data_IF_868013386106
#
_entry.id   IF_868013386106
#
_cell.length_a   1.000
_cell.length_b   1.000
_cell.length_c   1.000
_cell.angle_alpha   90.00
_cell.angle_beta   90.00
_cell.angle_gamma   90.00
#
_symmetry.space_group_name_H-M   'P 1'
#
loop_
_entity.id
_entity.type
_entity.pdbx_description
1 polymer ?
#
# COMPACT_ATOMS: atom_id res chain seq x y z
N UNK A 1 -7.06 -11.88 7.09
CA UNK A 1 -7.02 -10.36 8.20
C UNK A 1 -6.21 -9.75 7.38
N UNK A 2 -7.24 -8.52 7.05
CA UNK A 2 -7.34 -7.35 6.00
C UNK A 2 -5.60 -7.04 5.89
N UNK A 3 -5.00 -6.83 7.02
CA UNK A 3 -3.47 -6.30 6.99
C UNK A 3 -3.04 -7.79 6.35
N UNK A 4 -2.88 -8.77 6.91
CA UNK A 4 -2.28 -10.24 6.67
C UNK A 4 -2.39 -10.53 5.15
N UNK A 5 -3.37 -10.07 4.59
CA UNK A 5 -3.69 -10.39 3.15
C UNK A 5 -3.85 -9.05 2.44
N UNK A 6 -3.22 -7.85 3.03
CA UNK A 6 -2.81 -6.71 2.23
C UNK A 6 -1.05 -6.69 1.78
N UNK A 7 -0.62 -7.63 3.20
CA UNK A 7 1.11 -7.75 3.52
C UNK A 7 1.23 -8.60 2.34
N UNK A 8 1.39 -9.60 2.16
CA UNK A 8 1.64 -10.58 0.90
C UNK A 8 1.49 -9.77 -0.31
N UNK A 9 0.71 -9.16 -0.73
CA UNK A 9 0.36 -8.11 -1.97
C UNK A 9 1.42 -6.99 -2.00
N UNK A 10 1.56 -6.62 -0.90
CA UNK A 10 2.35 -5.46 -0.38
C UNK A 10 3.78 -5.58 -0.95
N UNK A 11 4.58 -6.67 0.02
CA UNK A 11 5.62 -7.36 -0.51
C UNK A 11 5.62 -7.43 -2.02
N UNK A 12 5.02 -8.33 -2.22
CA UNK A 12 5.35 -8.58 -3.99
C UNK A 12 5.30 -7.03 -5.05
N UNK A 13 4.37 -6.09 -4.36
CA UNK A 13 4.58 -4.94 -5.42
C UNK A 13 5.95 -4.49 -4.70
N UNK A 14 6.36 -4.20 -3.55
CA UNK A 14 7.84 -3.88 -3.15
C UNK A 14 8.90 -4.70 -3.89
N UNK A 15 9.01 -6.09 -4.05
CA UNK A 15 9.93 -6.60 -4.43
C UNK A 15 9.50 -6.07 -6.28
N UNK A 16 8.65 -6.58 -6.72
CA UNK A 16 8.65 -6.04 -8.14
C UNK A 16 9.12 -4.66 -8.65
N UNK A 17 8.84 -3.65 -7.41
CA UNK A 17 9.60 -2.52 -7.70
C UNK A 17 10.95 -2.42 -7.32
N UNK A 18 11.48 -3.11 -6.99
CA UNK A 18 13.33 -3.40 -5.99
C UNK A 18 13.62 -3.70 -7.30
N UNK A 19 13.03 -4.31 -8.36
CA UNK A 19 13.95 -5.17 -9.51
C UNK A 19 14.98 -6.16 -9.07
N UNK A 20 14.56 -6.42 -7.29
CA UNK A 20 14.83 -7.99 -7.17
C UNK A 20 14.31 -8.48 -6.86
N UNK A 21 14.08 -9.73 -7.89
CA UNK A 21 13.05 -10.69 -8.34
C UNK A 21 13.34 -12.05 -6.99
N UNK A 22 14.78 -12.20 -6.63
CA UNK A 22 15.29 -13.09 -5.90
C UNK A 22 15.56 -12.40 -4.75
N UNK A 23 15.35 -11.72 -4.22
CA UNK A 23 15.59 -11.13 -2.40
C UNK A 23 14.97 -11.73 -1.74
N UNK A 24 15.90 -12.13 -0.76
CA UNK A 24 14.97 -12.95 0.53
C UNK A 24 15.35 -12.23 1.70
N UNK A 25 15.74 -11.30 1.62
CA UNK A 25 15.49 -10.18 2.68
C UNK A 25 14.75 -8.78 2.47
N UNK A 26 13.52 -8.95 2.70
CA UNK A 26 12.51 -8.28 2.84
C UNK A 26 12.15 -8.06 4.26
N UNK A 27 11.49 -6.89 4.87
CA UNK A 27 11.60 -6.14 6.27
C UNK A 27 10.27 -5.04 6.05
N UNK A 28 9.26 -4.63 6.99
CA UNK A 28 8.46 -3.60 6.72
C UNK A 28 8.92 -2.73 7.83
N UNK A 29 9.62 -1.60 7.19
CA UNK A 29 10.41 -0.85 7.78
C UNK A 29 9.17 0.37 8.49
N UNK A 30 8.03 1.05 7.94
CA UNK A 30 7.44 2.01 8.35
C UNK A 30 5.69 1.57 7.47
N UNK A 31 5.13 1.92 7.99
CA UNK A 31 3.56 1.98 7.79
C UNK A 31 2.39 3.58 8.11
N UNK A 32 2.55 4.20 7.11
CA UNK A 32 2.07 5.56 7.18
C UNK A 32 0.99 6.08 6.69
N UNK A 33 -0.50 6.41 7.32
CA UNK A 33 -1.39 6.91 6.36
C UNK A 33 -0.98 8.62 6.06
N UNK A 34 -0.97 8.28 4.70
CA UNK A 34 -1.42 9.94 4.09
C UNK A 34 -2.15 10.38 4.04
N UNK A 35 -3.49 9.56 3.35
CA UNK A 35 -4.49 10.59 3.66
C UNK A 35 -6.04 9.91 4.88
N UNK A 36 -6.26 10.46 5.76
CA UNK A 36 -7.24 10.02 6.53
C UNK A 36 -8.10 9.13 5.84
N UNK A 37 -9.31 8.56 6.35
CA UNK A 37 -10.84 8.45 6.08
C UNK A 37 -11.66 9.58 5.54
N UNK A 38 -11.84 9.62 4.22
CA UNK A 38 -12.60 10.64 3.22
C UNK A 38 -13.65 9.46 2.35
N UNK A 39 -14.64 10.28 1.86
CA UNK A 39 -15.63 9.78 1.05
C UNK A 39 -14.93 10.31 -0.13
N UNK A 40 -15.22 8.78 -1.45
CA UNK A 40 -14.58 9.42 -2.72
C UNK A 40 -15.73 8.65 -3.30
N UNK A 41 -15.66 9.60 -4.51
CA UNK A 41 -16.71 9.75 -5.52
C UNK A 41 -15.91 8.89 -6.58
N UNK A 42 -16.61 7.38 -7.10
CA UNK A 42 -16.03 7.19 -8.48
C UNK A 42 -17.60 6.55 -9.26
N UNK A 43 -17.73 7.49 -10.17
CA UNK A 43 -18.94 7.31 -11.32
C UNK A 43 -20.47 7.63 -10.16
N UNK A 44 -21.39 6.45 -10.17
CA UNK A 44 -22.38 7.29 -9.26
C UNK A 44 -22.22 6.56 -8.10
N UNK A 45 -21.11 6.03 -7.34
CA UNK A 45 -21.01 5.25 -6.47
C UNK A 45 -20.40 6.36 -4.97
N UNK A 46 -20.53 6.19 -4.09
CA UNK A 46 -19.54 6.71 -3.22
C UNK A 46 -19.46 5.80 -2.12
N UNK A 47 -18.50 5.74 -2.00
CA UNK A 47 -16.90 4.85 -1.25
C UNK A 47 -16.73 5.83 0.00
N UNK A 48 -17.60 5.45 1.45
CA UNK A 48 -17.05 6.00 2.70
C UNK A 48 -16.32 5.51 3.65
N UNK A 49 -15.35 6.44 3.88
CA UNK A 49 -14.01 6.36 4.49
C UNK A 49 -12.67 5.34 4.16
N UNK A 50 -12.61 5.79 2.91
CA UNK A 50 -11.22 4.99 2.17
C UNK A 50 -10.28 6.16 2.68
N UNK A 51 -8.98 5.01 3.03
CA UNK A 51 -7.90 6.14 3.35
C UNK A 51 -6.68 5.12 2.64
N UNK A 52 -5.48 6.10 2.31
CA UNK A 52 -4.53 6.13 1.60
C UNK A 52 -3.30 5.83 3.33
N UNK A 53 -2.08 4.92 2.62
CA UNK A 53 -1.26 4.67 3.45
C UNK A 53 -0.15 4.68 2.11
N UNK A 54 0.91 4.76 2.95
CA UNK A 54 2.30 4.24 2.39
C UNK A 54 3.09 3.19 3.15
N UNK A 55 3.27 2.01 2.73
CA UNK A 55 3.81 0.97 3.39
C UNK A 55 5.65 1.09 3.30
N UNK A 56 6.67 1.48 4.23
CA UNK A 56 7.71 1.34 3.27
C UNK A 56 8.34 0.18 4.10
N UNK A 57 9.39 -0.71 2.65
CA UNK A 57 10.03 -1.59 2.86
C UNK A 57 11.42 -1.77 2.63
N UNK A 58 12.13 -2.30 3.47
CA UNK A 58 13.52 -2.33 3.07
C UNK A 58 13.61 -3.96 2.36
N UNK A 59 14.08 -3.60 1.28
CA UNK A 59 14.45 -4.72 0.38
C UNK A 59 15.74 -4.66 -0.63
N UNK A 60 16.64 -5.55 0.49
CA UNK A 60 17.88 -6.15 0.31
C UNK A 60 18.89 -4.39 0.64
N UNK A 61 18.64 -4.12 0.79
CA UNK A 61 19.12 -2.54 1.42
C UNK A 61 18.24 -1.63 1.07
N UNK A 62 17.69 -1.56 0.37
CA UNK A 62 16.66 -0.11 -0.96
C UNK A 62 15.44 -0.27 -0.02
N UNK A 63 15.32 1.42 0.43
CA UNK A 63 13.85 1.50 1.09
C UNK A 63 12.64 1.56 -0.55
N UNK A 64 11.66 0.93 -0.23
CA UNK A 64 10.70 0.65 -1.13
C UNK A 64 9.61 1.12 -0.70
N UNK A 65 8.91 2.07 -1.08
CA UNK A 65 7.35 3.07 -0.91
C UNK A 65 6.50 2.17 -1.43
N UNK A 66 5.25 1.83 -0.96
CA UNK A 66 4.30 0.60 -1.80
C UNK A 66 3.17 1.90 -0.65
N UNK A 67 2.49 2.46 -1.65
CA UNK A 67 1.22 3.24 -1.46
C UNK A 67 -0.17 1.92 -1.64
N UNK A 68 -1.19 1.92 -0.84
CA UNK A 68 -1.93 1.14 -0.46
C UNK A 68 -2.90 1.74 -0.61
N UNK A 69 -4.45 1.33 -0.67
CA UNK A 69 -5.19 2.23 -1.19
C UNK A 69 -6.42 1.31 -0.32
N UNK A 70 -7.06 1.42 0.88
CA UNK A 70 -8.40 0.98 1.58
C UNK A 70 -9.45 1.16 1.46
N UNK A 71 -10.44 0.47 0.85
CA UNK A 71 -11.89 1.00 0.50
C UNK A 71 -12.94 -0.21 1.35
N UNK A 72 -13.22 0.93 2.09
CA UNK A 72 -14.62 -0.41 2.41
C UNK A 72 -16.00 0.16 1.52
N UNK A 73 -16.17 -1.34 1.76
CA UNK A 73 -17.43 -1.76 1.13
C UNK A 73 -18.91 -0.61 1.87
N UNK A 74 -19.71 -0.40 0.70
CA UNK A 74 -20.49 0.24 0.78
C UNK A 74 -21.72 0.08 2.51
N UNK A 75 -21.90 -0.96 2.48
CA UNK A 75 -22.39 -1.71 3.50
C UNK A 75 -21.91 -2.26 5.22
N UNK A 76 -20.47 -2.05 5.10
CA UNK A 76 -19.74 -2.16 6.50
C UNK A 76 -19.39 -3.78 6.25
N UNK A 77 -20.02 -4.55 5.25
CA UNK A 77 -19.63 -5.73 5.25
C UNK A 77 -17.73 -6.36 4.86
N UNK A 78 -17.33 -5.31 4.61
CA UNK A 78 -15.77 -5.95 4.27
C UNK A 78 -15.13 -4.67 3.87
N UNK A 79 -13.77 -4.68 3.57
CA UNK A 79 -12.65 -3.85 3.16
C UNK A 79 -11.64 -4.16 2.26
N UNK A 80 -11.81 -4.08 0.47
CA UNK A 80 -11.32 -3.98 -0.52
C UNK A 80 -9.23 -3.13 -0.16
N UNK A 81 -8.49 -3.59 -0.80
CA UNK A 81 -7.19 -2.97 -1.02
C UNK A 81 -6.57 -3.36 -2.36
N UNK A 82 -5.63 -1.72 -2.71
CA UNK A 82 -5.43 -2.00 -3.66
C UNK A 82 -3.47 -0.94 -3.59
N UNK A 83 -2.78 -1.77 -4.28
CA UNK A 83 -1.20 -1.53 -4.39
C UNK A 83 -1.56 -0.23 -5.50
N UNK A 84 -1.28 0.96 -5.22
CA UNK A 84 -1.02 2.16 -6.28
C UNK A 84 0.01 1.93 -6.73
N UNK A 85 0.19 2.46 -8.61
CA UNK A 85 0.95 2.55 -9.38
C UNK A 85 2.50 2.89 -8.35
N UNK A 86 3.36 2.35 -8.97
CA UNK A 86 5.12 3.08 -8.53
C UNK A 86 5.10 4.63 -8.86
N UNK A 87 4.77 5.13 -8.32
CA UNK A 87 5.06 6.97 -8.53
C UNK A 87 6.58 6.90 -8.53
N UNK A 88 7.04 6.64 -9.87
CA UNK A 88 8.51 7.82 -10.19
C UNK A 88 8.93 8.84 -8.91
N UNK A 89 9.13 8.60 -8.07
CA UNK A 89 9.41 9.55 -6.53
C UNK A 89 9.39 9.55 -5.07
N UNK A 90 8.87 8.53 -4.85
CA UNK A 90 8.64 7.55 -3.65
C UNK A 90 9.92 6.76 -3.32
N UNK A 91 10.78 7.01 -4.24
CA UNK A 91 11.85 5.53 -4.49
C UNK A 91 13.11 5.64 -3.25
N UNK A 92 12.95 7.55 -2.63
CA UNK A 92 13.62 7.56 -1.53
C UNK A 92 12.78 8.13 -0.44
N UNK A 93 12.82 7.35 0.58
CA UNK A 93 12.45 7.64 1.91
C UNK A 93 13.98 7.72 2.26
N UNK A 94 14.58 9.13 2.98
CA UNK A 94 15.47 9.57 3.27
C UNK A 94 15.43 9.10 5.07
N UNK A 95 16.95 8.70 4.82
CA UNK A 95 17.06 7.90 6.46
C UNK A 95 16.75 9.43 7.44
#
# INVERSE_FOLDING_TARGET
>A
MLVKDAMLSAITAALARSGFKDCKDVDVFDMRVTDAAHNVVEGNKTFKGVWNEVWAFQVCGQMIGVPMTFIPDADGGGTTFTTGPAKMGDATVKP
#
